data_IF_386854543913
#
_entry.id   IF_386854543913
#
_cell.length_a   1.000
_cell.length_b   1.000
_cell.length_c   1.000
_cell.angle_alpha   90.00
_cell.angle_beta   90.00
_cell.angle_gamma   90.00
#
_symmetry.space_group_name_H-M   'P 1'
#
loop_
_entity.id
_entity.type
_entity.pdbx_description
1 polymer ?
#
# COMPACT_ATOMS: atom_id res chain seq x y z
N UNK A 1 2.32 -9.05 12.94
CA UNK A 1 1.09 -9.03 11.80
C UNK A 1 1.17 -7.48 11.06
N UNK A 2 0.74 -7.83 10.21
CA UNK A 2 -0.14 -6.77 9.31
C UNK A 2 -1.79 -6.11 10.08
N UNK A 3 -2.02 -5.04 9.93
CA UNK A 3 -3.45 -4.53 10.51
C UNK A 3 -4.10 -3.23 10.06
N UNK A 4 -4.96 -3.71 9.70
CA UNK A 4 -5.87 -2.94 9.00
C UNK A 4 -5.84 -1.35 9.64
N UNK A 5 -5.31 -0.94 9.93
CA UNK A 5 -5.52 0.80 11.08
C UNK A 5 -5.59 1.71 10.11
N UNK A 6 -6.78 1.95 8.98
CA UNK A 6 -6.22 3.33 8.24
C UNK A 6 -7.02 4.72 8.74
N UNK A 7 -7.27 4.30 9.48
CA UNK A 7 -7.87 5.86 10.83
C UNK A 7 -6.62 6.80 11.27
N UNK A 8 -5.41 5.70 11.68
CA UNK A 8 -4.18 6.29 11.82
C UNK A 8 -3.23 7.18 10.44
N UNK A 9 -3.93 6.80 9.07
CA UNK A 9 -3.60 7.43 8.71
C UNK A 9 -3.97 8.84 7.80
N UNK A 10 -4.72 9.39 8.45
CA UNK A 10 -5.60 10.29 8.30
C UNK A 10 -5.47 11.49 9.75
N UNK A 11 -4.83 12.76 9.46
CA UNK A 11 -4.28 13.52 10.63
C UNK A 11 -5.91 14.45 11.02
N UNK A 12 -7.01 14.25 9.77
CA UNK A 12 -8.48 14.99 10.28
C UNK A 12 -9.23 14.06 10.86
N UNK A 13 -10.71 13.93 11.58
CA UNK A 13 -11.39 13.01 11.32
C UNK A 13 -12.15 12.71 10.23
N UNK A 14 -12.15 11.93 9.47
CA UNK A 14 -12.84 10.93 8.38
C UNK A 14 -13.46 10.36 8.59
N UNK A 15 -14.53 10.24 8.16
CA UNK A 15 -15.51 9.08 8.26
C UNK A 15 -14.87 7.50 7.24
N UNK A 16 -14.67 6.87 8.21
CA UNK A 16 -14.72 5.51 7.28
C UNK A 16 -15.62 4.86 6.39
N UNK A 17 -15.31 4.84 5.21
CA UNK A 17 -15.89 4.17 3.90
C UNK A 17 -16.93 2.84 4.25
N UNK A 18 -18.01 2.75 3.92
CA UNK A 18 -18.72 1.86 4.14
C UNK A 18 -18.07 0.50 3.60
N UNK A 19 -17.74 0.44 2.47
CA UNK A 19 -17.05 -0.38 1.66
C UNK A 19 -16.17 -1.24 2.31
N UNK A 20 -15.32 -0.58 2.95
CA UNK A 20 -14.62 -1.13 3.72
C UNK A 20 -14.05 -1.36 5.38
N UNK A 21 -15.62 -0.88 5.88
CA UNK A 21 -16.21 -1.00 7.01
C UNK A 21 -15.41 -2.46 7.75
N UNK A 22 -16.36 -3.35 6.85
CA UNK A 22 -15.58 -4.75 7.17
C UNK A 22 -14.44 -4.92 7.42
N UNK A 23 -13.64 -4.46 6.90
CA UNK A 23 -12.11 -4.69 7.06
C UNK A 23 -11.42 -4.23 8.38
N UNK A 24 -11.86 -3.12 8.79
CA UNK A 24 -11.23 -2.00 9.56
C UNK A 24 -10.46 -2.89 11.30
N UNK A 25 -9.83 -2.33 11.48
CA UNK A 25 -9.20 -3.41 12.50
C UNK A 25 -8.41 -4.57 12.34
N UNK A 26 -8.82 -5.41 10.79
CA UNK A 26 -8.67 -7.08 10.95
C UNK A 26 -7.14 -7.09 10.64
N UNK A 27 -6.41 -7.88 11.62
CA UNK A 27 -5.16 -7.88 11.62
C UNK A 27 -5.12 -9.64 10.71
N UNK A 28 -3.66 -10.10 10.46
CA UNK A 28 -3.05 -11.00 9.46
C UNK A 28 -1.63 -10.76 9.32
N UNK A 29 -0.85 -12.29 9.30
CA UNK A 29 0.13 -12.16 8.94
C UNK A 29 0.55 -12.96 7.71
N UNK A 30 1.95 -12.25 7.29
CA UNK A 30 2.36 -12.87 5.83
C UNK A 30 3.72 -13.70 6.17
N UNK A 31 3.76 -14.53 5.11
CA UNK A 31 5.21 -14.92 5.30
C UNK A 31 6.42 -13.85 4.58
N UNK A 32 7.95 -13.41 5.30
CA UNK A 32 8.74 -13.21 4.94
C UNK A 32 9.42 -14.31 3.46
N UNK A 33 9.84 -14.01 2.72
CA UNK A 33 10.11 -14.88 1.43
C UNK A 33 12.22 -14.44 1.21
N UNK A 34 12.38 -13.09 1.93
CA UNK A 34 13.10 -12.86 1.27
C UNK A 34 14.09 -10.93 2.34
N UNK A 35 14.75 -11.42 2.75
CA UNK A 35 15.44 -10.05 3.40
C UNK A 35 16.84 -9.87 2.74
N UNK A 36 17.60 -8.67 2.51
CA UNK A 36 18.27 -8.44 2.34
C UNK A 36 18.78 -6.61 2.69
N UNK A 37 18.89 -6.63 4.46
CA UNK A 37 18.92 -4.90 4.69
C UNK A 37 20.01 -4.30 4.12
N UNK A 38 20.12 -2.92 3.52
CA UNK A 38 18.58 -2.19 3.72
C UNK A 38 18.07 -2.05 2.59
N UNK A 39 18.16 -3.21 1.84
CA UNK A 39 18.26 -3.03 -0.06
C UNK A 39 16.86 -3.35 -0.33
N UNK A 40 16.07 -4.75 0.32
CA UNK A 40 15.05 -5.28 -0.49
C UNK A 40 14.41 -6.10 1.11
N UNK A 41 13.04 -6.25 0.84
CA UNK A 41 12.52 -7.20 1.96
C UNK A 41 11.25 -7.35 0.86
N UNK A 42 10.85 -8.78 0.93
CA UNK A 42 9.75 -9.30 -0.30
C UNK A 42 9.17 -10.33 0.88
N UNK A 43 7.63 -10.03 0.36
CA UNK A 43 6.80 -11.56 1.28
C UNK A 43 5.34 -12.22 0.29
N UNK A 44 5.12 -12.75 1.27
CA UNK A 44 3.75 -13.18 0.48
C UNK A 44 2.28 -12.34 0.54
N UNK A 45 1.31 -12.04 -0.13
CA UNK A 45 0.45 -12.01 0.23
C UNK A 45 -0.88 -12.90 0.23
N UNK A 46 -1.97 -13.04 1.34
CA UNK A 46 -3.13 -13.96 1.10
C UNK A 46 -2.22 -15.44 1.29
N UNK A 47 -1.75 -15.85 1.95
CA UNK A 47 -0.48 -16.91 2.02
C UNK A 47 -0.48 -17.48 0.34
N UNK A 48 -0.06 -16.44 -0.15
CA UNK A 48 0.38 -16.35 -1.70
C UNK A 48 -0.57 -16.55 -2.93
N UNK A 49 -1.78 -16.17 -2.38
CA UNK A 49 -3.23 -16.57 -3.39
C UNK A 49 -3.20 -15.23 -4.52
N UNK A 50 -2.80 -14.20 -3.51
CA UNK A 50 -2.38 -13.33 -4.15
C UNK A 50 -1.24 -12.79 -4.64
N UNK A 51 -0.30 -13.50 -4.44
CA UNK A 51 1.14 -13.35 -5.48
C UNK A 51 1.83 -12.84 -3.72
N UNK A 52 2.86 -11.92 -4.78
CA UNK A 52 4.29 -11.84 -3.92
C UNK A 52 4.74 -10.07 -4.06
N UNK A 53 4.66 -9.67 -2.62
CA UNK A 53 5.12 -8.29 -2.49
C UNK A 53 6.60 -8.15 -2.91
N UNK A 54 7.54 -7.24 -3.72
CA UNK A 54 8.82 -6.68 -3.47
C UNK A 54 8.98 -5.40 -2.82
N UNK A 55 9.82 -5.11 -2.17
CA UNK A 55 10.17 -3.61 -1.74
C UNK A 55 11.61 -3.31 -1.62
N UNK A 56 11.91 -2.53 -2.81
CA UNK A 56 13.48 -2.13 -3.28
C UNK A 56 13.81 -1.24 -3.01
N UNK A 57 15.16 -0.51 -2.03
CA UNK A 57 15.72 0.80 -1.92
C UNK A 57 16.84 0.92 -2.85
N UNK A 58 16.71 1.76 -3.32
CA UNK A 58 17.71 2.35 -3.90
C UNK A 58 18.29 3.76 -4.01
N UNK A 59 19.83 3.50 -3.63
CA UNK A 59 20.42 5.01 -3.33
C UNK A 59 20.19 6.14 -4.65
N UNK A 60 19.94 7.08 -4.79
CA UNK A 60 19.86 8.17 -5.62
C UNK A 60 20.75 9.32 -5.42
N UNK A 61 21.50 8.86 -4.60
CA UNK A 61 22.25 10.32 -3.68
C UNK A 61 21.94 10.60 -2.41
N UNK A 62 21.20 12.03 -2.46
CA UNK A 62 20.23 12.74 -1.48
C UNK A 62 19.05 12.18 -1.25
N UNK A 63 18.65 11.42 -2.20
CA UNK A 63 16.93 10.82 -1.94
C UNK A 63 17.13 9.14 -2.21
N UNK A 64 16.18 8.50 -1.82
CA UNK A 64 16.48 7.00 -1.80
C UNK A 64 14.88 6.89 -3.03
N UNK A 65 15.11 5.82 -3.77
CA UNK A 65 13.76 5.20 -5.05
C UNK A 65 13.48 4.22 -4.07
N UNK A 66 12.43 4.04 -3.42
CA UNK A 66 11.67 2.88 -3.36
C UNK A 66 10.56 2.40 -4.69
N UNK A 67 10.73 0.81 -4.97
CA UNK A 67 9.82 0.51 -6.19
C UNK A 67 9.36 -0.95 -4.97
N UNK A 68 7.91 -0.56 -5.72
CA UNK A 68 7.24 -1.55 -4.89
C UNK A 68 6.31 -2.78 -6.32
N UNK A 69 6.71 -3.95 -5.92
CA UNK A 69 6.14 -4.64 -7.19
C UNK A 69 4.78 -6.01 -6.62
N UNK A 70 3.91 -5.61 -7.14
CA UNK A 70 2.88 -6.53 -6.72
C UNK A 70 3.13 -7.99 -7.64
N UNK A 71 3.01 -8.95 -7.56
CA UNK A 71 3.14 -9.79 -8.91
C UNK A 71 2.28 -11.01 -8.64
N UNK A 72 1.53 -11.82 -9.63
CA UNK A 72 0.96 -13.01 -9.45
C UNK A 72 -0.68 -12.66 -8.83
N UNK A 73 -0.93 -11.30 -9.31
CA UNK A 73 -2.29 -11.14 -8.61
C UNK A 73 -3.22 -11.75 -9.75
N UNK A 74 -4.61 -12.54 -9.40
CA UNK A 74 -4.85 -13.87 -9.95
C UNK A 74 -6.16 -12.73 -11.16
N UNK A 75 -6.69 -11.60 -10.96
CA UNK A 75 -7.39 -10.81 -11.63
C UNK A 75 -7.41 -9.42 -11.74
N UNK A 76 -8.39 -8.50 -12.68
CA UNK A 76 -7.93 -7.38 -13.04
C UNK A 76 -8.76 -6.38 -11.86
N UNK A 77 -9.68 -7.14 -11.17
CA UNK A 77 -10.42 -6.02 -10.03
C UNK A 77 -9.14 -6.01 -8.51
N UNK A 78 -8.38 -7.64 -8.74
CA UNK A 78 -7.38 -7.78 -8.02
C UNK A 78 -6.63 -6.49 -8.21
N UNK A 79 -6.13 -6.32 -9.23
CA UNK A 79 -4.94 -5.60 -9.42
C UNK A 79 -5.37 -3.91 -9.48
N UNK A 80 -6.63 -3.70 -9.69
CA UNK A 80 -7.28 -2.34 -9.22
C UNK A 80 -7.22 -2.12 -7.56
N UNK A 81 -7.54 -3.03 -7.29
CA UNK A 81 -7.78 -2.70 -5.89
C UNK A 81 -6.69 -2.90 -4.78
N UNK A 82 -5.18 -3.69 -5.30
CA UNK A 82 -4.09 -3.39 -4.72
C UNK A 82 -3.62 -1.99 -5.21
N UNK A 83 -3.78 -1.97 -6.52
CA UNK A 83 -2.68 -0.77 -7.20
C UNK A 83 -3.21 0.86 -5.94
N UNK A 84 -5.00 0.66 -5.86
CA UNK A 84 -5.16 1.53 -5.30
C UNK A 84 -4.98 1.76 -3.72
N UNK A 85 -4.69 0.76 -3.08
CA UNK A 85 -4.11 0.28 -2.03
C UNK A 85 -2.60 0.58 -1.73
N UNK A 86 -1.93 0.55 -2.22
CA UNK A 86 -0.51 0.67 -2.57
C UNK A 86 0.24 2.11 -2.71
N UNK A 87 -0.73 2.44 -3.79
CA UNK A 87 -0.39 3.81 -4.34
C UNK A 87 -0.83 4.67 -3.28
N UNK A 88 -1.79 4.36 -2.28
CA UNK A 88 -2.31 5.75 -1.27
C UNK A 88 -1.10 5.75 -0.01
N UNK A 89 -0.91 4.16 0.02
CA UNK A 89 -0.01 4.30 1.17
C UNK A 89 1.59 5.10 1.32
N UNK A 90 1.55 4.94 -0.20
CA UNK A 90 2.93 5.08 -0.57
C UNK A 90 2.66 7.18 -0.55
N UNK A 91 2.14 7.28 -0.93
CA UNK A 91 1.07 8.58 -0.85
C UNK A 91 1.57 9.66 0.34
N UNK A 92 0.89 8.41 1.27
CA UNK A 92 1.23 8.88 2.66
C UNK A 92 2.42 8.95 2.85
N UNK A 93 2.94 7.80 2.78
CA UNK A 93 5.03 7.71 3.14
C UNK A 93 5.57 8.58 2.94
N UNK A 94 5.07 9.22 1.45
CA UNK A 94 6.24 10.34 0.65
C UNK A 94 5.64 11.37 1.89
N UNK A 95 4.74 11.90 2.05
CA UNK A 95 4.24 13.27 2.95
C UNK A 95 5.06 13.04 3.96
N UNK A 96 4.83 12.08 5.01
CA UNK A 96 5.47 11.78 6.34
C UNK A 96 6.54 12.12 5.89
N UNK A 97 7.40 11.38 5.10
CA UNK A 97 8.88 11.50 5.20
C UNK A 97 9.06 13.29 4.93
N UNK A 98 8.24 14.06 4.17
CA UNK A 98 8.27 15.19 3.93
C UNK A 98 8.10 16.69 5.21
N UNK A 99 7.62 15.52 6.44
CA UNK A 99 6.32 16.21 7.11
C UNK A 99 5.22 16.99 7.08
N UNK A 100 4.64 16.83 6.07
CA UNK A 100 3.39 17.29 5.47
C UNK A 100 2.14 17.13 6.07
N UNK A 101 1.27 18.03 6.20
CA UNK A 101 -0.37 16.80 7.23
C UNK A 101 -1.09 15.89 5.76
N UNK A 102 -1.17 15.27 6.32
CA UNK A 102 -2.69 14.31 5.53
C UNK A 102 -3.89 14.43 6.10
N UNK A 103 -4.79 15.31 4.97
CA UNK A 103 -5.71 15.86 5.85
C UNK A 103 -7.27 14.25 5.67
N UNK A 104 -7.26 13.98 4.67
CA UNK A 104 -7.85 12.29 4.79
C UNK A 104 -7.10 11.52 3.84
N UNK A 105 -6.81 10.17 4.09
CA UNK A 105 -6.47 9.09 3.62
C UNK A 105 -7.18 8.62 2.76
N UNK A 106 -8.23 8.32 3.09
CA UNK A 106 -9.76 8.18 1.44
C UNK A 106 -9.84 8.83 0.23
N UNK A 107 -9.33 9.92 0.51
CA UNK A 107 -9.32 10.97 -0.52
C UNK A 107 -7.87 10.40 -1.65
N UNK A 108 -7.05 10.47 -0.88
CA UNK A 108 -5.79 9.82 -1.85
C UNK A 108 -6.02 8.32 -1.94
N UNK A 109 -6.78 7.30 -1.85
CA UNK A 109 -7.05 5.40 -1.86
C UNK A 109 -8.35 6.03 -3.19
N UNK A 110 -8.98 6.99 -2.57
CA UNK A 110 -10.19 7.06 -4.20
C UNK A 110 -8.76 7.48 -5.43
N UNK A 111 -8.02 8.57 -5.62
CA UNK A 111 -7.52 9.13 -6.08
C UNK A 111 -6.51 8.24 -6.76
N UNK A 112 -5.82 6.72 -5.77
CA UNK A 112 -4.85 5.98 -6.46
C UNK A 112 -5.64 5.22 -6.99
N UNK A 113 -7.03 4.70 -6.57
CA UNK A 113 -7.45 3.62 -7.54
C UNK A 113 -8.47 3.88 -8.72
N UNK A 114 -8.68 5.56 -8.48
CA UNK A 114 -8.42 6.26 -10.30
C UNK A 114 -7.58 5.59 -11.13
N UNK A 115 -6.09 6.22 -10.60
CA UNK A 115 -5.13 6.42 -11.41
C UNK A 115 -5.04 4.32 -11.79
N UNK A 116 -5.19 3.36 -10.75
CA UNK A 116 -4.79 2.31 -10.88
C UNK A 116 -5.96 1.00 -12.59
N UNK A 117 -7.04 1.66 -11.89
CA UNK A 117 -8.15 2.11 -13.36
C UNK A 117 -7.54 2.57 -14.30
N UNK A 118 -7.20 3.20 -14.35
CA UNK A 118 -6.94 4.15 -15.51
C UNK A 118 -5.35 3.51 -16.31
N UNK A 119 -4.57 3.04 -15.37
CA UNK A 119 -3.39 2.16 -15.99
C UNK A 119 -3.73 0.39 -16.37
N UNK A 120 -4.66 0.12 -15.63
CA UNK A 120 -5.38 -1.60 -16.00
C UNK A 120 -6.40 -1.76 -17.29
N UNK A 121 -6.61 -0.76 -17.92
CA UNK A 121 -7.41 -0.89 -19.02
C UNK A 121 -8.51 -1.55 -19.48
#
# INVERSE_FOLDING_TARGET
>A
GMTMAHDNLSDEKVPFPDKYAAHQGKSWSETITEIDPPRLLAFSWDEGKNGRIVIELDDIGARTRLTLTHSGIPNRDGAISFGGGWGSHLDVLERRLRGEHIANFWALHAEAEDRAKAAIG
#
